data_IF_905920362002
#
_entry.id   IF_905920362002
#
_cell.length_a   1.000
_cell.length_b   1.000
_cell.length_c   1.000
_cell.angle_alpha   90.00
_cell.angle_beta   90.00
_cell.angle_gamma   90.00
#
_symmetry.space_group_name_H-M   'P 1'
#
loop_
_entity.id
_entity.type
_entity.pdbx_description
1 polymer ?
#
# COMPACT_ATOMS: atom_id res chain seq x y z
N UNK A 1 16.87 -14.87 -27.09
CA UNK A 1 16.65 -15.14 -25.94
C UNK A 1 15.57 -14.39 -25.42
N UNK A 2 14.81 -14.85 -24.66
CA UNK A 2 13.62 -13.54 -23.75
C UNK A 2 14.64 -13.52 -23.34
N UNK A 3 14.63 -11.93 -22.21
CA UNK A 3 15.48 -11.42 -21.47
C UNK A 3 14.68 -12.10 -20.10
N UNK A 4 15.75 -12.59 -19.42
CA UNK A 4 15.25 -12.88 -17.84
C UNK A 4 15.73 -12.07 -16.81
N UNK A 5 14.30 -12.55 -16.19
CA UNK A 5 14.79 -11.04 -14.83
C UNK A 5 14.80 -12.05 -13.86
N UNK A 6 15.81 -11.39 -12.78
CA UNK A 6 15.73 -12.42 -11.35
C UNK A 6 14.41 -12.03 -10.32
N UNK A 7 13.46 -11.22 -10.59
CA UNK A 7 12.58 -10.82 -9.42
C UNK A 7 11.85 -12.02 -8.64
N UNK A 8 11.81 -11.87 -7.64
CA UNK A 8 10.95 -12.90 -6.73
C UNK A 8 10.29 -12.22 -5.45
N UNK A 9 10.33 -10.96 -5.35
CA UNK A 9 9.92 -10.27 -4.18
C UNK A 9 9.68 -8.58 -5.04
N UNK A 10 7.86 -7.90 -4.87
CA UNK A 10 7.37 -7.07 -5.16
C UNK A 10 7.38 -6.09 -3.58
N UNK A 11 7.60 -4.89 -3.68
CA UNK A 11 6.83 -4.03 -3.08
C UNK A 11 6.30 -3.04 -3.39
N UNK A 12 5.38 -2.61 -2.60
CA UNK A 12 3.84 -1.69 -3.64
C UNK A 12 4.13 -0.28 -2.38
N UNK A 13 4.72 1.20 -2.53
CA UNK A 13 4.22 2.53 -2.36
C UNK A 13 2.41 2.11 -1.75
N UNK A 14 2.16 3.44 -0.67
CA UNK A 14 1.15 3.50 -0.27
C UNK A 14 0.72 4.79 -1.73
N UNK A 15 0.07 4.81 -1.58
CA UNK A 15 -0.76 6.38 -2.37
C UNK A 15 -2.03 6.69 -2.64
N UNK A 16 -3.22 5.77 -1.82
CA UNK A 16 -4.29 6.40 -1.72
C UNK A 16 -5.10 5.93 -3.13
N UNK A 17 -6.13 6.47 -3.83
CA UNK A 17 -6.56 5.95 -5.38
C UNK A 17 -5.56 5.93 -6.36
N UNK A 18 -4.07 7.20 -6.00
CA UNK A 18 -3.20 6.49 -6.71
C UNK A 18 -2.61 5.56 -7.66
N UNK A 19 -2.81 4.03 -6.36
CA UNK A 19 -2.29 2.68 -6.66
C UNK A 19 -3.20 1.77 -7.37
N UNK A 20 -4.40 2.89 -7.96
CA UNK A 20 -4.93 2.34 -9.40
C UNK A 20 -3.85 2.27 -10.63
N UNK A 21 -2.86 2.70 -10.63
CA UNK A 21 -1.88 2.84 -11.52
C UNK A 21 -1.18 1.54 -11.48
N UNK A 22 -1.18 0.51 -10.26
CA UNK A 22 -0.10 -0.48 -10.01
C UNK A 22 -0.62 -1.54 -11.21
N UNK A 23 -2.29 -1.67 -11.67
CA UNK A 23 -2.76 -2.18 -12.63
C UNK A 23 -2.20 -2.43 -14.03
N UNK A 24 -2.01 -1.20 -14.66
CA UNK A 24 -1.26 -1.33 -15.35
C UNK A 24 0.15 -1.76 -15.70
N UNK A 25 0.87 -1.45 -14.70
CA UNK A 25 2.00 -2.15 -14.21
C UNK A 25 1.93 -4.16 -14.16
N UNK A 26 1.05 -4.03 -13.31
CA UNK A 26 1.22 -5.59 -13.67
C UNK A 26 0.90 -6.16 -14.52
N UNK A 27 -0.04 -6.11 -15.12
CA UNK A 27 -0.13 -6.80 -16.60
C UNK A 27 0.96 -6.81 -17.07
N UNK A 28 2.04 -5.54 -17.58
CA UNK A 28 3.05 -5.85 -18.33
C UNK A 28 3.88 -6.69 -17.45
N UNK A 29 3.60 -7.06 -16.30
CA UNK A 29 4.76 -8.11 -15.12
C UNK A 29 4.06 -9.38 -15.40
N UNK A 30 2.75 -9.84 -15.77
CA UNK A 30 1.90 -10.65 -16.33
C UNK A 30 2.72 -11.41 -18.00
N UNK A 31 2.49 -10.52 -18.43
CA UNK A 31 2.83 -10.42 -20.22
C UNK A 31 4.39 -10.85 -19.93
N UNK A 32 5.15 -10.80 -19.36
CA UNK A 32 6.98 -10.90 -19.35
C UNK A 32 7.21 -11.76 -18.82
N UNK A 33 6.16 -12.65 -17.83
CA UNK A 33 6.25 -13.74 -17.35
C UNK A 33 7.17 -13.70 -15.71
N UNK A 34 6.97 -12.29 -15.25
CA UNK A 34 7.76 -12.04 -14.20
C UNK A 34 6.75 -12.43 -13.23
N UNK A 35 5.43 -11.86 -12.87
CA UNK A 35 4.53 -12.48 -12.07
C UNK A 35 4.28 -13.42 -11.41
N UNK A 36 4.30 -14.69 -12.45
CA UNK A 36 4.04 -16.11 -11.90
C UNK A 36 5.34 -16.38 -10.92
N UNK A 37 6.79 -15.68 -11.40
CA UNK A 37 7.62 -16.27 -10.71
C UNK A 37 7.99 -15.37 -9.00
N UNK A 38 7.31 -14.37 -8.99
CA UNK A 38 7.17 -13.86 -7.58
C UNK A 38 6.62 -14.70 -6.56
N UNK A 39 7.35 -14.85 -5.57
CA UNK A 39 7.61 -15.53 -4.43
C UNK A 39 6.81 -14.27 -3.02
N UNK A 40 7.03 -13.51 -2.94
CA UNK A 40 7.16 -12.61 -1.65
C UNK A 40 6.15 -11.18 -2.10
N UNK A 41 5.50 -10.54 -1.18
CA UNK A 41 5.32 -9.34 -1.33
C UNK A 41 5.12 -8.13 -0.27
N UNK A 42 4.71 -7.32 -0.22
CA UNK A 42 4.98 -6.24 0.38
C UNK A 42 4.32 -4.61 0.07
N UNK A 43 3.98 -4.37 1.31
CA UNK A 43 2.92 -2.93 0.89
C UNK A 43 2.71 -1.87 2.15
N UNK A 44 2.49 -0.87 1.96
CA UNK A 44 1.71 -0.02 2.91
C UNK A 44 0.81 0.48 2.55
N UNK A 45 -0.07 0.65 3.14
CA UNK A 45 -1.52 1.23 3.04
C UNK A 45 -2.26 0.99 1.98
N UNK A 46 -2.86 1.83 0.85
CA UNK A 46 -3.20 1.18 -0.51
C UNK A 46 -2.55 0.30 -0.72
N UNK A 47 -1.03 0.19 -1.25
CA UNK A 47 0.34 -0.30 -1.74
C UNK A 47 -0.29 -1.60 -0.85
N UNK A 48 -0.26 -1.99 0.88
CA UNK A 48 -0.62 -3.11 0.99
C UNK A 48 -1.51 -4.33 0.54
N UNK A 49 -2.85 -2.85 0.24
CA UNK A 49 -3.91 -3.59 -0.22
C UNK A 49 -3.09 -4.62 -1.92
N UNK A 50 -2.85 -3.66 -2.57
CA UNK A 50 -2.30 -4.10 -3.73
C UNK A 50 -1.34 -5.54 -3.52
N UNK A 51 -0.28 -5.64 -2.54
CA UNK A 51 0.52 -6.69 -2.17
C UNK A 51 -0.68 -7.95 -1.93
N UNK A 52 -1.59 -7.82 -0.63
CA UNK A 52 -2.22 -8.40 -0.78
C UNK A 52 -3.53 -8.90 -1.88
N UNK A 53 -3.86 -8.20 -2.44
CA UNK A 53 -4.44 -9.00 -4.02
C UNK A 53 -3.74 -9.92 -4.35
N UNK A 54 -2.06 -9.33 -5.26
CA UNK A 54 -0.95 -10.19 -5.60
C UNK A 54 -0.96 -11.53 -5.06
N UNK A 55 -1.00 -11.33 -3.72
CA UNK A 55 -0.93 -12.58 -3.12
C UNK A 55 -1.20 -13.64 -3.00
N UNK A 56 -2.45 -13.54 -3.64
CA UNK A 56 -3.27 -14.72 -4.23
C UNK A 56 -3.12 -15.56 -5.16
N UNK A 57 -2.30 -14.94 -5.75
CA UNK A 57 -1.71 -15.66 -7.14
C UNK A 57 -2.80 -15.97 -8.28
N UNK A 58 -3.45 -15.20 -8.42
CA UNK A 58 -4.44 -15.00 -9.43
C UNK A 58 -3.91 -14.77 -10.66
N UNK A 59 -4.69 -14.47 -11.44
CA UNK A 59 -4.35 -13.94 -12.90
C UNK A 59 -4.93 -12.22 -12.89
N UNK A 60 -3.86 -11.49 -13.42
CA UNK A 60 -3.96 -10.11 -13.25
C UNK A 60 -5.67 -9.44 -13.43
N UNK A 61 -5.95 -10.17 -14.67
CA UNK A 61 -7.74 -9.91 -14.99
C UNK A 61 -8.51 -10.09 -13.48
N UNK A 62 -7.99 -11.16 -13.09
CA UNK A 62 -9.03 -11.04 -11.05
C UNK A 62 -8.57 -10.81 -10.75
N UNK A 63 -6.96 -9.94 -10.83
CA UNK A 63 -6.81 -9.40 -9.35
C UNK A 63 -7.26 -8.13 -9.78
N UNK A 64 -7.10 -7.07 -10.83
CA UNK A 64 -8.19 -5.98 -11.14
C UNK A 64 -9.46 -6.15 -11.30
N UNK A 65 -10.01 -7.00 -11.51
CA UNK A 65 -11.54 -7.33 -10.80
C UNK A 65 -11.81 -7.06 -9.70
N UNK A 66 -11.10 -7.55 -8.58
CA UNK A 66 -10.87 -7.31 -6.87
C UNK A 66 -10.74 -5.74 -6.64
N UNK A 67 -9.23 -5.21 -7.84
CA UNK A 67 -9.62 -3.68 -7.44
C UNK A 67 -10.42 -2.97 -7.80
N UNK A 68 -10.85 -3.20 -8.57
CA UNK A 68 -12.10 -2.39 -9.09
C UNK A 68 -13.52 -2.21 -8.39
N UNK A 69 -13.42 -3.95 -7.52
CA UNK A 69 -14.85 -4.16 -6.79
C UNK A 69 -15.02 -2.86 -5.52
N UNK A 70 -14.49 -2.07 -5.26
CA UNK A 70 -14.50 -1.01 -4.17
C UNK A 70 -14.87 0.07 -4.58
N UNK A 71 -15.52 0.75 -4.42
CA UNK A 71 -16.12 2.09 -4.79
C UNK A 71 -15.61 2.88 -3.87
N UNK A 72 -14.52 3.63 -4.12
CA UNK A 72 -13.82 5.00 -3.45
C UNK A 72 -14.50 5.67 -2.75
N UNK A 73 -15.47 6.22 -3.50
CA UNK A 73 -16.25 7.23 -2.65
C UNK A 73 -17.00 6.62 -1.83
N UNK A 74 -17.07 5.50 -1.14
CA UNK A 74 -17.62 5.08 0.12
C UNK A 74 -17.00 4.70 1.34
N UNK A 75 -15.44 4.84 1.15
CA UNK A 75 -14.25 4.76 1.52
C UNK A 75 -14.20 5.31 3.13
N UNK A 76 -14.59 6.62 3.08
CA UNK A 76 -14.96 8.06 4.13
C UNK A 76 -16.28 7.28 4.68
N UNK A 77 -16.25 6.95 5.62
CA UNK A 77 -17.47 6.92 6.16
C UNK A 77 -17.78 7.15 7.88
N UNK A 78 -18.70 7.76 7.85
CA UNK A 78 -19.37 8.72 9.35
C UNK A 78 -19.81 7.92 10.50
N UNK A 79 -19.89 6.57 9.85
CA UNK A 79 -20.46 5.43 11.17
C UNK A 79 -19.40 3.98 11.50
N UNK A 80 -19.02 4.89 12.50
CA UNK A 80 -17.95 3.21 13.52
C UNK A 80 -18.72 2.06 12.90
N UNK A 81 -17.18 0.99 13.32
CA UNK A 81 -17.72 -0.47 13.18
C UNK A 81 -18.39 -0.59 14.50
N UNK A 82 -18.39 -0.08 15.14
CA UNK A 82 -18.52 -0.55 16.77
C UNK A 82 -20.12 0.05 16.42
N UNK A 83 -20.58 0.68 16.06
CA UNK A 83 -22.00 1.57 16.10
C UNK A 83 -23.33 0.75 15.26
N UNK A 84 -23.26 -0.60 14.89
CA UNK A 84 -24.00 -0.80 14.40
C UNK A 84 -25.52 -1.92 14.89
N UNK A 85 -25.36 -1.59 15.91
CA UNK A 85 -26.40 -1.79 17.55
C UNK A 85 -27.54 -0.60 17.65
N UNK A 86 -27.55 0.18 17.07
CA UNK A 86 -28.19 1.51 17.16
C UNK A 86 -28.85 2.26 15.64
N UNK A 87 -29.90 1.88 15.86
CA UNK A 87 -30.34 2.78 14.89
C UNK A 87 -31.69 3.91 15.46
N UNK A 88 -31.29 5.09 14.99
CA UNK A 88 -31.93 5.89 15.63
C UNK A 88 -33.47 5.92 14.24
N UNK A 89 -34.45 6.60 15.74
CA UNK A 89 -35.78 6.15 14.99
C UNK A 89 -35.94 7.36 13.50
N UNK A 90 -36.31 6.83 12.50
CA UNK A 90 -36.86 7.30 11.21
C UNK A 90 -37.20 8.94 11.11
N UNK A 91 -37.67 9.18 12.02
CA UNK A 91 -38.12 10.81 12.05
C UNK A 91 -37.46 11.74 12.28
N UNK A 92 -36.03 12.12 11.65
CA UNK A 92 -35.15 13.44 12.09
C UNK A 92 -35.23 13.88 10.94
N UNK A 93 -35.63 14.88 10.36
CA UNK A 93 -35.18 15.79 8.97
C UNK A 93 -33.61 15.96 9.12
N UNK A 94 -33.67 16.36 7.48
CA UNK A 94 -31.90 15.98 6.70
C UNK A 94 -30.91 17.27 7.34
N UNK A 95 -31.13 18.62 8.16
CA UNK A 95 -30.50 19.05 8.95
C UNK A 95 -30.20 18.62 10.59
N UNK A 96 -30.72 17.99 10.94
CA UNK A 96 -30.59 16.99 12.36
C UNK A 96 -29.41 16.31 12.16
N UNK A 97 -29.77 15.43 11.20
CA UNK A 97 -28.41 14.26 10.41
C UNK A 97 -27.35 14.82 10.33
N UNK A 98 -26.99 16.25 9.32
CA UNK A 98 -25.21 17.26 9.44
C UNK A 98 -25.22 17.16 11.18
N UNK A 99 -25.88 17.97 11.83
CA UNK A 99 -25.54 18.22 13.41
C UNK A 99 -24.80 16.94 14.26
N UNK A 100 -25.65 16.13 13.96
CA UNK A 100 -25.41 14.73 14.72
C UNK A 100 -24.48 13.94 14.18
N UNK A 101 -24.37 13.49 12.67
CA UNK A 101 -22.92 13.23 12.19
C UNK A 101 -22.00 14.53 12.24
N UNK A 102 -21.97 15.79 12.56
CA UNK A 102 -20.73 16.44 13.07
C UNK A 102 -20.34 16.19 14.26
N UNK A 103 -21.31 16.05 15.24
CA UNK A 103 -20.88 15.74 16.55
C UNK A 103 -20.47 14.17 17.05
N UNK A 104 -20.34 13.52 16.56
CA UNK A 104 -20.23 12.09 16.21
C UNK A 104 -18.78 11.98 15.15
N UNK A 105 -18.57 12.76 14.49
CA UNK A 105 -16.86 13.09 14.29
C UNK A 105 -16.17 13.92 14.91
N UNK A 106 -16.73 14.69 15.81
CA UNK A 106 -15.74 15.50 16.58
C UNK A 106 -15.08 14.17 18.02
N UNK A 107 -16.59 13.46 18.33
CA UNK A 107 -15.98 12.94 19.30
C UNK A 107 -15.45 11.75 18.94
N UNK A 108 -15.41 11.07 17.95
CA UNK A 108 -13.95 10.50 17.48
C UNK A 108 -12.92 10.90 16.73
N UNK A 109 -12.96 12.44 16.53
CA UNK A 109 -11.48 12.43 16.21
C UNK A 109 -11.14 13.08 17.73
N UNK A 110 -11.86 12.97 19.13
CA UNK A 110 -11.47 13.22 20.58
C UNK A 110 -10.62 12.24 21.13
N UNK A 111 -11.50 11.03 21.10
CA UNK A 111 -11.61 9.82 22.02
C UNK A 111 -11.08 8.90 21.00
N UNK A 112 -10.83 8.55 19.66
CA UNK A 112 -10.18 7.81 18.69
C UNK A 112 -9.46 8.46 17.31
N UNK A 113 -9.22 9.47 17.79
CA UNK A 113 -8.03 10.32 17.24
C UNK A 113 -7.86 10.18 15.40
N UNK A 114 -9.35 9.98 15.33
CA UNK A 114 -9.96 9.92 13.80
C UNK A 114 -11.44 10.74 13.38
N UNK A 115 -11.59 11.14 12.07
CA UNK A 115 -12.64 12.00 11.87
C UNK A 115 -13.51 10.71 11.20
N UNK A 116 -12.82 10.26 9.98
CA UNK A 116 -13.91 8.55 9.31
C UNK A 116 -13.67 7.76 10.03
N UNK A 117 -14.18 6.87 9.99
CA UNK A 117 -14.48 5.49 10.13
C UNK A 117 -14.14 4.76 8.83
N UNK A 118 -13.05 3.85 9.04
CA UNK A 118 -12.92 2.68 7.86
C UNK A 118 -13.36 1.43 7.95
N UNK A 119 -15.16 1.80 7.86
CA UNK A 119 -15.85 0.37 8.34
C UNK A 119 -15.66 -0.12 6.84
N UNK A 120 -16.19 0.56 5.97
CA UNK A 120 -16.52 -0.31 4.53
C UNK A 120 -15.39 -0.44 3.63
N UNK A 121 -14.14 -0.01 4.05
CA UNK A 121 -12.82 -0.89 3.50
C UNK A 121 -12.83 -2.08 4.44
N UNK A 122 -12.79 -1.98 5.35
CA UNK A 122 -12.26 -3.34 6.16
C UNK A 122 -13.61 -3.89 6.16
N UNK A 123 -14.78 -4.25 5.62
CA UNK A 123 -15.88 -4.76 5.29
C UNK A 123 -15.71 -5.19 4.10
N UNK A 124 -15.41 -4.82 2.96
CA UNK A 124 -14.26 -5.01 1.69
C UNK A 124 -13.62 -6.01 1.63
N UNK A 125 -12.67 -5.76 2.58
CA UNK A 125 -11.12 -6.62 2.57
C UNK A 125 -11.67 -7.85 3.04
N UNK A 126 -12.59 -7.71 4.26
CA UNK A 126 -12.79 -9.14 4.65
C UNK A 126 -13.66 -9.84 3.89
N UNK A 127 -14.77 -9.63 2.71
CA UNK A 127 -15.52 -10.17 1.91
C UNK A 127 -14.36 -10.21 0.73
N UNK A 128 -13.47 -9.63 0.41
CA UNK A 128 -12.48 -10.05 -0.62
C UNK A 128 -11.79 -11.16 -0.21
N UNK A 129 -11.01 -11.03 0.97
CA UNK A 129 -10.38 -12.54 1.75
C UNK A 129 -11.22 -13.47 1.82
N UNK A 130 -12.40 -13.23 2.50
CA UNK A 130 -13.27 -14.29 2.48
C UNK A 130 -13.50 -15.22 1.02
N UNK A 131 -13.51 -14.36 -0.24
CA UNK A 131 -14.03 -15.26 -1.54
C UNK A 131 -12.52 -15.99 -1.71
N UNK A 132 -11.26 -15.53 -1.26
CA UNK A 132 -10.12 -16.33 -1.82
C UNK A 132 -10.06 -17.48 -0.89
N UNK A 133 -10.21 -17.76 0.92
CA UNK A 133 -10.62 -18.36 1.38
C UNK A 133 -11.76 -19.16 2.23
N UNK A 134 -12.16 -19.78 1.42
CA UNK A 134 -13.70 -20.04 2.10
C UNK A 134 -14.66 -19.79 2.69
N UNK A 135 -14.82 -18.47 2.63
CA UNK A 135 -15.92 -17.96 3.52
C UNK A 135 -14.96 -17.13 4.58
N UNK A 136 -13.82 -17.41 4.58
CA UNK A 136 -13.00 -16.80 5.85
C UNK A 136 -12.34 -15.72 5.88
N UNK A 137 -13.16 -14.19 5.68
CA UNK A 137 -12.82 -13.02 5.71
C UNK A 137 -12.19 -12.68 6.61
N UNK A 138 -11.43 -12.92 7.85
CA UNK A 138 -10.48 -13.21 8.57
C UNK A 138 -8.99 -13.60 9.03
N UNK A 139 -9.01 -14.30 8.10
CA UNK A 139 -7.85 -15.68 7.43
C UNK A 139 -6.56 -14.75 7.73
N UNK A 140 -5.97 -15.60 8.53
CA UNK A 140 -4.54 -15.53 9.12
C UNK A 140 -3.68 -15.36 8.44
N UNK A 141 -2.40 -14.49 9.05
CA UNK A 141 -0.96 -15.19 7.86
C UNK A 141 -0.55 -16.64 7.81
N UNK A 142 -0.93 -17.01 8.47
CA UNK A 142 -0.70 -18.91 8.95
C UNK A 142 -1.45 -19.05 8.18
N UNK A 143 -2.57 -19.02 7.81
CA UNK A 143 -3.70 -19.72 6.75
C UNK A 143 -3.53 -19.24 5.17
N UNK A 144 -2.78 -17.88 5.27
CA UNK A 144 -2.14 -17.22 3.61
C UNK A 144 -0.75 -18.23 3.33
N UNK A 145 -0.27 -18.44 3.85
CA UNK A 145 0.76 -19.45 3.97
C UNK A 145 0.33 -20.97 3.80
N UNK A 146 -0.07 -21.26 4.17
CA UNK A 146 -0.74 -22.85 4.28
C UNK A 146 -1.70 -23.01 3.00
N UNK A 147 -2.04 -21.79 2.61
CA UNK A 147 -2.65 -22.10 1.03
C UNK A 147 -1.47 -21.89 0.18
N UNK A 148 -0.52 -21.31 0.01
CA UNK A 148 0.31 -21.37 -1.07
C UNK A 148 0.11 -19.96 -1.47
N UNK A 149 0.15 -19.28 -1.04
CA UNK A 149 0.23 -17.54 -1.13
C UNK A 149 1.13 -17.18 -1.37
N UNK A 150 1.28 -16.03 -1.68
CA UNK A 150 3.00 -15.23 -1.65
C UNK A 150 2.57 -14.68 -0.40
N UNK A 151 4.44 -14.93 0.15
CA UNK A 151 4.59 -14.57 1.15
C UNK A 151 3.96 -12.75 1.22
N UNK A 152 3.38 -12.62 2.55
CA UNK A 152 2.47 -11.32 2.51
C UNK A 152 3.70 -10.24 3.64
N UNK A 153 3.95 -9.25 3.30
CA UNK A 153 3.87 -7.88 4.39
C UNK A 153 3.24 -7.06 4.38
N UNK A 154 2.69 -6.84 6.03
CA UNK A 154 1.99 -4.98 5.45
C UNK A 154 2.83 -4.68 6.25
N UNK A 155 3.27 -3.17 6.28
CA UNK A 155 3.65 -2.16 6.70
C UNK A 155 3.00 -1.11 7.65
N UNK A 156 2.91 -1.16 8.58
CA UNK A 156 2.39 -0.16 9.90
C UNK A 156 3.47 1.04 10.32
N UNK A 157 2.59 2.06 11.02
CA UNK A 157 3.54 2.17 12.20
C UNK A 157 3.03 2.40 13.46
N UNK A 158 3.85 1.88 14.23
CA UNK A 158 3.88 2.05 16.01
C UNK A 158 3.86 3.46 16.74
N UNK A 159 2.80 3.75 16.83
CA UNK A 159 3.08 5.26 17.61
C UNK A 159 3.50 5.42 18.83
N UNK A 160 2.86 4.27 19.68
CA UNK A 160 3.17 4.49 20.84
C UNK A 160 5.12 3.88 20.75
N UNK A 161 5.39 3.11 20.14
CA UNK A 161 6.63 2.96 20.11
C UNK A 161 7.43 3.73 19.36
N UNK A 162 6.82 4.53 18.45
CA UNK A 162 7.41 5.02 17.54
C UNK A 162 8.67 4.00 16.33
N UNK A 163 7.85 3.63 15.91
CA UNK A 163 8.52 2.25 15.13
C UNK A 163 7.80 1.69 13.81
N UNK A 164 8.45 1.74 12.95
CA UNK A 164 7.88 0.47 11.86
C UNK A 164 7.56 -0.92 12.49
N UNK A 165 6.63 -1.01 12.00
CA UNK A 165 6.10 -2.43 12.27
C UNK A 165 5.38 -3.44 10.89
N UNK A 166 6.12 -4.35 10.59
CA UNK A 166 5.73 -5.52 10.00
C UNK A 166 5.21 -6.88 9.72
N UNK A 167 3.56 -6.91 9.64
CA UNK A 167 3.04 -7.82 10.06
C UNK A 167 3.32 -8.92 8.90
N UNK A 168 3.61 -10.43 8.97
CA UNK A 168 3.76 -11.26 8.14
C UNK A 168 3.24 -12.66 9.35
N UNK A 169 3.44 -13.34 8.01
CA UNK A 169 3.25 -15.12 8.69
C UNK A 169 4.69 -15.49 9.93
N UNK A 170 6.00 -14.70 9.90
CA UNK A 170 6.90 -15.27 10.86
C UNK A 170 6.73 -14.38 11.84
N UNK A 171 6.18 -12.94 11.84
CA UNK A 171 6.28 -12.14 13.01
C UNK A 171 5.10 -12.25 14.03
N UNK A 172 3.81 -12.61 12.76
CA UNK A 172 2.35 -12.49 13.75
C UNK A 172 1.52 -13.17 12.82
N UNK A 173 1.45 -14.64 12.96
CA UNK A 173 1.03 -15.56 12.20
C UNK A 173 -0.05 -15.49 12.30
N UNK A 174 -0.62 -15.27 13.65
CA UNK A 174 -2.13 -15.65 14.19
C UNK A 174 -3.16 -14.12 13.85
N UNK A 175 -2.52 -13.18 13.06
CA UNK A 175 -2.96 -12.32 12.94
C UNK A 175 -3.76 -11.81 11.54
N UNK A 176 -5.38 -12.13 11.76
CA UNK A 176 -6.33 -12.20 10.36
C UNK A 176 -5.35 -10.37 9.76
N UNK A 177 -5.09 -11.10 8.65
CA UNK A 177 -4.81 -10.35 7.28
C UNK A 177 -5.75 -9.08 7.16
N UNK A 178 -6.89 -8.50 7.31
CA UNK A 178 -8.18 -8.07 7.54
C UNK A 178 -7.50 -6.94 7.77
N UNK A 179 -7.05 -7.34 9.72
CA UNK A 179 -6.88 -6.45 10.47
C UNK A 179 -5.46 -5.92 10.60
N UNK A 180 -4.69 -6.60 9.49
CA UNK A 180 -3.48 -5.50 9.71
C UNK A 180 -3.40 -4.87 8.50
N UNK A 181 -4.25 -4.84 7.38
CA UNK A 181 -4.98 -3.70 6.29
C UNK A 181 -5.41 -2.54 6.88
N UNK A 182 -6.68 -2.83 8.06
CA UNK A 182 -6.87 -1.76 8.52
C UNK A 182 -5.95 -1.06 9.26
N UNK A 183 -5.39 -1.54 9.94
CA UNK A 183 -4.03 -0.83 10.44
C UNK A 183 -3.36 -0.59 9.87
N UNK A 184 -2.60 -0.35 8.68
CA UNK A 184 -1.64 -0.17 7.58
C UNK A 184 -2.53 1.21 6.52
N UNK A 185 -4.04 0.86 6.65
CA UNK A 185 -4.93 2.36 6.00
C UNK A 185 -5.32 3.67 7.06
N UNK A 186 -4.84 3.42 8.65
CA UNK A 186 -5.52 4.26 9.50
C UNK A 186 -4.68 5.92 9.29
N UNK A 187 -4.75 5.91 8.16
CA UNK A 187 -4.14 7.64 8.32
C UNK A 187 -4.69 9.01 9.10
N UNK A 188 -3.59 9.02 10.30
CA UNK A 188 -3.76 9.39 11.28
C UNK A 188 -5.09 10.90 11.31
N UNK A 189 -5.57 11.07 12.19
CA UNK A 189 -6.60 12.22 11.91
C UNK A 189 -7.47 12.18 10.79
N UNK A 190 -7.33 11.54 9.93
CA UNK A 190 -8.53 11.40 8.86
C UNK A 190 -9.22 10.13 8.83
N UNK A 191 -8.46 8.81 9.39
CA UNK A 191 -9.61 7.68 10.16
C UNK A 191 -9.07 7.52 11.86
N UNK A 192 -9.56 6.92 12.22
CA UNK A 192 -9.35 5.84 13.74
C UNK A 192 -8.58 5.52 13.88
N UNK A 193 -7.60 5.73 14.83
CA UNK A 193 -5.90 5.50 15.12
C UNK A 193 -6.60 3.84 15.78
N UNK A 194 -6.14 2.87 15.77
CA UNK A 194 -6.07 1.08 15.72
C UNK A 194 -5.20 1.12 16.86
N UNK A 195 -6.04 0.36 18.02
CA UNK A 195 -5.12 -0.08 19.40
C UNK A 195 -5.37 -1.42 19.02
N UNK A 196 -4.10 -2.31 19.19
CA UNK A 196 -3.81 -3.47 18.94
C UNK A 196 -2.38 -4.38 19.99
N UNK A 197 -2.80 -5.31 20.53
CA UNK A 197 -1.89 -5.69 21.37
C UNK A 197 -0.97 -6.92 21.23
N UNK A 198 -1.14 -6.88 20.13
CA UNK A 198 -0.41 -8.09 19.38
C UNK A 198 -0.98 -9.23 19.27
N UNK A 199 -2.76 -9.51 19.41
CA UNK A 199 -3.57 -10.22 19.21
C UNK A 199 -4.89 -9.97 18.80
N UNK A 200 -4.90 -9.37 19.17
CA UNK A 200 -6.62 -8.61 18.63
C UNK A 200 -6.79 -6.90 18.68
N UNK A 201 -7.73 -6.44 18.13
CA UNK A 201 -7.81 -5.46 17.92
C UNK A 201 -8.34 -4.55 19.12
N UNK A 202 -8.42 -3.50 19.64
CA UNK A 202 -9.07 -2.99 20.54
C UNK A 202 -8.39 -2.69 22.42
N UNK A 203 -6.92 -2.52 22.13
CA UNK A 203 -6.24 -2.75 23.26
C UNK A 203 -4.98 -2.73 22.84
N UNK A 204 -3.83 -2.13 23.66
CA UNK A 204 -2.54 -2.38 23.92
C UNK A 204 -1.98 -1.03 22.70
N UNK A 205 -1.11 -1.51 22.08
CA UNK A 205 -0.21 0.28 21.25
C UNK A 205 -1.53 0.69 20.36
N UNK A 206 -1.13 1.77 20.12
CA UNK A 206 -1.72 2.50 18.75
C UNK A 206 -1.10 2.62 18.05
N UNK A 207 -1.37 2.05 17.08
CA UNK A 207 -1.28 1.89 15.64
C UNK A 207 -1.99 3.29 14.46
N UNK A 208 -0.78 3.34 13.57
CA UNK A 208 -1.95 4.34 12.29
C UNK A 208 -0.63 3.55 11.07
N UNK A 209 -1.19 4.02 9.86
CA UNK A 209 -0.61 3.93 8.16
C UNK A 209 0.68 3.86 8.69
N UNK A 210 0.97 2.79 7.51
CA UNK A 210 2.34 2.67 7.71
C UNK A 210 3.13 3.92 6.79
N UNK A 211 2.73 4.55 5.65
CA UNK A 211 3.28 6.19 5.15
C UNK A 211 3.83 7.07 5.97
N UNK A 212 3.40 7.15 7.48
CA UNK A 212 3.88 8.29 8.16
C UNK A 212 5.76 7.46 8.57
N UNK A 213 6.03 6.70 8.19
CA UNK A 213 7.22 6.50 8.70
C UNK A 213 8.09 5.71 7.54
N UNK A 214 6.91 4.65 7.17
CA UNK A 214 8.04 4.00 5.77
C UNK A 214 6.71 3.61 4.78
N UNK A 215 6.86 4.66 3.91
CA UNK A 215 5.87 4.46 2.81
C UNK A 215 5.90 3.90 1.71
N UNK A 216 6.96 3.39 1.54
CA UNK A 216 7.50 1.98 0.49
C UNK A 216 8.94 1.39 0.79
N UNK A 217 7.85 0.29 1.21
CA UNK A 217 8.56 -0.81 1.93
C UNK A 217 9.58 -2.02 0.94
N UNK A 218 10.48 -1.17 0.12
CA UNK A 218 10.95 -1.50 -0.87
C UNK A 218 12.64 -2.20 -0.25
N UNK A 219 12.86 -2.07 1.13
CA UNK A 219 13.67 -2.56 2.07
C UNK A 219 13.05 -3.68 3.01
N UNK A 220 12.28 -4.16 2.92
CA UNK A 220 11.75 -5.36 3.57
C UNK A 220 12.29 -6.66 3.62
N UNK A 221 12.55 -6.79 2.43
CA UNK A 221 13.48 -7.71 1.83
C UNK A 221 14.91 -7.73 1.83
N UNK A 222 15.45 -6.51 2.28
CA UNK A 222 16.92 -6.15 2.35
C UNK A 222 17.34 -6.74 3.40
N UNK A 223 16.57 -7.58 4.64
CA UNK A 223 17.13 -7.96 6.01
C UNK A 223 16.86 -9.67 6.30
N UNK A 224 17.67 -10.16 7.20
CA UNK A 224 17.17 -11.68 7.17
C UNK A 224 15.55 -11.91 7.16
N UNK A 225 15.17 -12.54 7.38
CA UNK A 225 16.08 -14.30 6.62
C UNK A 225 16.66 -14.04 5.43
N UNK A 226 16.06 -13.03 4.74
CA UNK A 226 16.40 -12.93 2.73
C UNK A 226 17.89 -12.53 2.20
N UNK A 227 18.53 -12.65 2.89
CA UNK A 227 19.73 -12.54 2.93
C UNK A 227 20.98 -13.24 2.73
N UNK A 228 20.49 -14.51 3.71
CA UNK A 228 21.53 -15.24 3.59
C UNK A 228 22.24 -16.49 2.97
N UNK A 229 22.04 -16.43 1.73
CA UNK A 229 21.66 -17.67 0.43
C UNK A 229 21.67 -16.83 -0.80
N UNK A 230 21.30 -16.08 -1.32
CA UNK A 230 21.06 -14.99 -2.36
C UNK A 230 22.28 -14.75 -2.91
N UNK A 231 22.85 -15.27 -4.19
CA UNK A 231 23.26 -14.75 -5.03
C UNK A 231 23.52 -13.08 -5.62
N UNK A 232 22.14 -12.70 -5.41
CA UNK A 232 21.43 -11.17 -5.30
C UNK A 232 21.02 -10.72 -4.42
N UNK A 233 21.95 -11.21 -3.51
CA UNK A 233 21.66 -10.43 -2.22
C UNK A 233 23.46 -9.60 -2.14
N UNK A 234 23.48 -8.39 -2.47
CA UNK A 234 24.90 -7.88 -2.74
C UNK A 234 24.93 -6.23 -2.06
N UNK A 235 25.92 -6.30 -1.09
CA UNK A 235 26.03 -4.46 -0.15
C UNK A 235 24.48 -4.26 0.57
N UNK A 236 24.08 -5.05 1.27
CA UNK A 236 23.13 -4.93 1.74
C UNK A 236 21.37 -4.71 0.92
N UNK A 237 21.83 -5.21 -0.05
CA UNK A 237 20.36 -4.78 -0.82
C UNK A 237 20.06 -6.30 -1.72
N UNK A 238 18.97 -6.56 -0.98
CA UNK A 238 18.27 -7.71 -2.39
C UNK A 238 17.66 -7.42 -3.92
N UNK A 239 18.73 -7.20 -4.69
CA UNK A 239 18.37 -7.60 -6.10
C UNK A 239 17.21 -8.14 -7.25
N UNK A 240 16.46 -9.41 -5.81
CA UNK A 240 15.50 -9.97 -6.42
C UNK A 240 14.53 -9.01 -6.24
N UNK A 241 14.46 -7.86 -5.84
CA UNK A 241 13.34 -7.38 -5.99
C UNK A 241 13.20 -6.15 -6.47
N UNK A 242 11.54 -5.91 -6.96
CA UNK A 242 11.31 -4.97 -7.70
C UNK A 242 10.31 -4.05 -6.90
N UNK A 243 10.31 -2.76 -6.77
CA UNK A 243 9.92 -1.59 -5.94
C UNK A 243 8.43 -1.12 -7.01
N UNK A 244 7.12 -1.31 -7.14
CA UNK A 244 6.46 -0.24 -7.88
C UNK A 244 5.95 0.97 -6.79
N UNK A 245 6.45 2.36 -7.22
CA UNK A 245 5.71 3.21 -6.83
C UNK A 245 4.87 4.04 -7.85
N UNK A 246 4.58 5.15 -7.25
CA UNK A 246 3.89 6.28 -7.72
C UNK A 246 4.76 7.97 -7.73
N UNK A 247 5.01 8.60 -8.35
CA UNK A 247 5.18 10.21 -8.14
C UNK A 247 4.23 11.17 -8.51
N UNK A 248 4.58 12.33 -8.10
CA UNK A 248 4.01 13.46 -8.89
C UNK A 248 4.72 14.01 -9.81
N UNK A 249 4.31 14.38 -10.87
CA UNK A 249 5.29 14.94 -12.29
C UNK A 249 5.62 16.76 -11.55
N UNK A 250 6.99 16.98 -11.66
CA UNK A 250 6.75 18.38 -11.98
C UNK A 250 5.86 19.58 -12.09
N UNK A 251 5.34 19.75 -13.58
CA UNK A 251 3.98 20.56 -13.91
C UNK A 251 2.82 20.35 -12.91
N UNK A 252 2.98 19.59 -12.00
CA UNK A 252 1.49 19.06 -10.90
C UNK A 252 2.46 19.55 -10.02
N UNK A 253 3.33 19.83 -9.28
CA UNK A 253 4.39 20.66 -8.37
C UNK A 253 3.90 22.09 -8.67
N UNK A 254 3.50 22.46 -6.98
CA UNK A 254 3.26 24.03 -6.96
C UNK A 254 1.38 24.24 -7.28
N UNK A 255 1.19 23.19 -7.92
CA UNK A 255 -0.77 23.43 -8.08
C UNK A 255 -1.30 23.80 -6.42
N UNK A 256 -2.05 24.79 -5.95
CA UNK A 256 -2.14 25.17 -4.60
C UNK A 256 -3.53 24.75 -4.81
N UNK A 257 -3.96 23.59 -3.84
CA UNK A 257 -5.34 22.97 -3.40
C UNK A 257 -5.88 23.90 -2.59
N UNK A 258 -6.32 24.20 -2.81
CA UNK A 258 -7.71 24.89 -1.51
C UNK A 258 -7.90 23.98 0.39
N UNK A 259 -7.23 24.42 0.76
CA UNK A 259 -7.56 23.61 2.22
C UNK A 259 -8.85 24.85 3.05
N UNK A 260 -9.94 23.54 2.63
CA UNK A 260 -11.21 24.55 3.07
C UNK A 260 -12.18 23.72 4.00
N UNK A 261 -11.55 22.46 5.06
CA UNK A 261 -12.11 22.13 5.86
C UNK A 261 -11.12 21.41 6.62
N UNK A 262 -10.93 20.42 7.97
CA UNK A 262 -10.25 19.58 8.44
C UNK A 262 -9.62 18.31 7.37
N UNK A 263 -10.15 17.88 7.14
CA UNK A 263 -10.11 16.77 6.20
C UNK A 263 -9.19 17.30 5.36
N UNK A 264 -9.42 18.06 4.26
CA UNK A 264 -8.30 19.11 3.35
C UNK A 264 -7.16 18.92 4.55
N UNK A 265 -7.43 19.36 5.05
CA UNK A 265 -5.76 19.78 6.18
C UNK A 265 -5.27 18.65 6.31
N UNK A 266 -6.06 17.55 6.70
CA UNK A 266 -5.01 16.29 7.35
C UNK A 266 -4.46 15.64 5.95
N UNK A 267 -5.51 15.78 5.44
CA UNK A 267 -4.94 15.18 3.65
C UNK A 267 -3.43 15.82 2.97
N UNK A 268 -3.47 17.06 3.28
CA UNK A 268 -2.24 17.99 2.90
C UNK A 268 -1.21 17.88 3.86
N UNK A 269 -1.58 17.39 4.96
CA UNK A 269 -0.33 17.19 5.75
C UNK A 269 0.01 16.04 6.13
N UNK A 270 -0.63 15.02 5.88
CA UNK A 270 -0.22 13.58 5.34
C UNK A 270 0.47 13.73 4.05
N UNK A 271 0.22 14.12 3.07
CA UNK A 271 0.59 14.19 1.97
C UNK A 271 2.06 14.83 1.44
N UNK A 272 2.49 16.08 2.68
CA UNK A 272 3.48 16.72 3.04
C UNK A 272 4.08 15.14 3.55
N UNK A 273 4.09 14.76 4.61
CA UNK A 273 5.51 14.00 4.83
C UNK A 273 5.36 12.78 3.94
N UNK A 274 4.46 12.24 3.18
CA UNK A 274 4.68 11.49 1.97
C UNK A 274 5.88 11.81 1.24
N UNK A 275 5.38 13.18 0.61
CA UNK A 275 6.69 13.94 -0.29
C UNK A 275 8.27 14.05 0.34
N UNK A 276 8.35 14.42 1.33
CA UNK A 276 9.28 14.33 2.42
C UNK A 276 10.20 12.86 1.51
N UNK A 277 9.34 11.89 2.17
CA UNK A 277 9.66 10.37 1.86
C UNK A 277 10.24 10.40 0.06
N UNK A 278 9.42 10.92 -0.19
CA UNK A 278 9.68 10.55 -1.98
C UNK A 278 11.10 11.48 -2.30
N UNK A 279 11.24 12.66 -1.42
CA UNK A 279 12.76 13.42 -2.12
C UNK A 279 13.81 12.58 -1.75
N UNK A 280 13.38 11.53 -0.58
CA UNK A 280 14.71 10.93 0.04
C UNK A 280 15.22 10.02 -0.51
N UNK A 281 13.75 9.35 -1.24
CA UNK A 281 13.95 8.08 -2.35
C UNK A 281 14.72 8.79 -3.79
N UNK A 282 14.27 10.06 -4.29
CA UNK A 282 15.08 10.49 -5.04
C UNK A 282 16.65 10.64 -5.49
N UNK A 283 17.06 11.02 -4.13
CA UNK A 283 18.82 10.67 -3.91
C UNK A 283 18.82 9.64 -3.71
N UNK A 284 18.41 8.13 -3.78
CA UNK A 284 18.74 6.92 -3.52
C UNK A 284 18.59 6.15 -4.76
N UNK A 285 20.24 6.07 -4.90
CA UNK A 285 20.27 5.66 -6.88
C UNK A 285 20.05 4.24 -6.52
N UNK A 286 20.17 3.46 -5.82
CA UNK A 286 19.94 2.09 -5.92
C UNK A 286 18.63 1.34 -5.91
N UNK A 287 17.93 2.19 -4.58
CA UNK A 287 16.48 1.95 -4.39
C UNK A 287 15.45 2.52 -6.45
N UNK A 288 15.99 3.35 -6.75
CA UNK A 288 15.92 4.16 -7.80
C UNK A 288 15.83 2.99 -9.40
N UNK A 289 16.78 2.39 -8.75
CA UNK A 289 17.76 1.13 -9.98
C UNK A 289 15.93 0.27 -10.24
N UNK A 290 16.12 -0.56 -8.84
CA UNK A 290 15.14 -1.36 -8.61
C UNK A 290 13.17 -1.15 -8.35
N UNK A 291 13.44 -0.18 -9.09
CA UNK A 291 11.80 0.70 -9.01
C UNK A 291 11.31 0.83 -10.51
N UNK A 292 9.93 0.37 -10.51
CA UNK A 292 8.87 0.91 -11.55
C UNK A 292 8.51 2.63 -11.38
N UNK A 293 8.37 3.62 -11.66
CA UNK A 293 8.25 4.77 -10.79
C UNK A 293 7.48 5.09 -12.09
N UNK A 294 5.68 5.50 -11.80
CA UNK A 294 4.78 5.50 -12.38
C UNK A 294 4.23 6.82 -11.97
N UNK A 295 4.42 7.95 -13.07
CA UNK A 295 3.41 8.94 -12.93
C UNK A 295 2.09 9.03 -12.49
N UNK A 296 1.52 9.74 -11.50
CA UNK A 296 0.46 9.92 -11.05
C UNK A 296 -0.33 10.78 -11.79
N UNK A 297 -0.06 11.93 -12.83
CA UNK A 297 -1.12 12.68 -13.21
C UNK A 297 -1.44 13.60 -12.42
N UNK A 298 -1.12 14.03 -11.72
CA UNK A 298 -1.67 14.95 -10.63
C UNK A 298 -3.21 14.11 -9.80
N UNK A 299 -3.19 13.21 -9.83
CA UNK A 299 -4.23 12.69 -9.23
C UNK A 299 -3.75 12.71 -7.47
N UNK A 300 -4.67 13.09 -6.71
CA UNK A 300 -4.61 12.95 -5.19
C UNK A 300 -4.57 11.53 -4.93
N UNK A 301 -3.48 11.34 -3.23
CA UNK A 301 -3.64 9.95 -2.77
C UNK A 301 -5.43 10.12 -2.22
N UNK A 302 -6.31 11.47 -1.94
CA UNK A 302 -7.44 10.96 -1.33
C UNK A 302 -8.92 12.08 -2.07
N UNK A 303 -8.48 11.58 -3.76
CA UNK A 303 -9.59 11.78 -5.03
C UNK A 303 -10.15 10.70 -5.01
N UNK A 304 -11.32 10.34 -3.98
CA UNK A 304 -12.07 9.13 -3.95
C UNK A 304 -12.91 9.23 -4.92
N UNK A 305 -13.30 10.18 -5.74
CA UNK A 305 -14.46 10.37 -6.80
C UNK A 305 -13.94 9.86 -7.56
N UNK A 306 -12.77 9.09 -8.26
CA UNK A 306 -12.09 8.42 -9.35
C UNK A 306 -12.87 7.02 -9.19
N UNK A 307 -13.94 6.60 -10.37
CA UNK A 307 -14.55 5.06 -10.62
C UNK A 307 -13.54 4.47 -11.54
N UNK A 308 -13.44 2.98 -10.82
CA UNK A 308 -12.90 2.20 -11.43
C UNK A 308 -13.35 1.55 -12.78
N UNK A 309 -14.14 2.69 -13.67
CA UNK A 309 -14.34 2.34 -14.86
C UNK A 309 -13.82 2.67 -15.98
N UNK A 310 -14.03 1.73 -17.62
CA UNK A 310 -13.33 2.65 -18.92
C UNK A 310 -13.83 3.84 -19.35
N UNK A 311 -15.07 4.59 -18.33
CA UNK A 311 -15.32 5.83 -19.07
C UNK A 311 -14.82 7.17 -17.87
N UNK A 312 -14.38 7.05 -17.41
CA UNK A 312 -13.61 7.85 -16.22
C UNK A 312 -11.95 8.04 -16.62
N UNK A 313 -11.55 8.95 -17.06
CA UNK A 313 -10.46 9.24 -17.83
C UNK A 313 -9.29 9.31 -16.87
N UNK A 314 -9.63 9.79 -15.52
CA UNK A 314 -8.21 9.72 -14.80
C UNK A 314 -7.67 7.88 -14.61
N UNK A 315 -8.72 7.70 -14.24
CA UNK A 315 -8.36 6.07 -14.15
C UNK A 315 -7.65 5.19 -15.50
N UNK A 316 -8.64 5.86 -16.33
CA UNK A 316 -7.42 5.21 -17.60
C UNK A 316 -6.28 5.76 -17.83
N UNK A 317 -5.74 7.02 -17.81
CA UNK A 317 -4.43 7.88 -17.86
C UNK A 317 -3.55 6.54 -16.46
N UNK A 318 -4.33 6.55 -15.31
CA UNK A 318 -3.39 5.81 -14.25
C UNK A 318 -2.88 4.33 -14.85
N UNK A 319 -4.05 3.60 -15.64
CA UNK A 319 -3.61 2.72 -15.57
C UNK A 319 -2.67 2.41 -17.46
N UNK A 320 -2.70 3.37 -18.10
CA UNK A 320 -1.78 3.70 -19.14
C UNK A 320 -0.48 4.05 -19.19
N UNK A 321 -0.20 4.76 -17.75
CA UNK A 321 0.90 5.09 -16.99
C UNK A 321 1.59 4.30 -16.32
N UNK A 322 0.78 3.24 -15.69
CA UNK A 322 1.48 1.82 -14.86
C UNK A 322 2.09 1.21 -16.56
N UNK A 323 1.09 1.34 -17.54
CA UNK A 323 1.74 0.16 -18.11
C UNK A 323 2.69 0.71 -19.08
N UNK A 324 3.04 2.04 -19.27
CA UNK A 324 4.09 2.74 -20.25
C UNK A 324 5.16 2.71 -19.12
N UNK A 325 5.43 3.26 -17.77
CA UNK A 325 6.44 2.86 -16.88
C UNK A 325 6.82 1.50 -16.41
N UNK A 326 6.25 0.39 -16.91
CA UNK A 326 6.64 -1.04 -16.41
C UNK A 326 7.27 -1.31 -18.19
N UNK A 327 6.82 -0.76 -19.11
CA UNK A 327 7.47 -1.30 -20.30
C UNK A 327 8.93 -0.79 -20.32
N UNK A 328 8.90 0.78 -20.24
CA UNK A 328 10.48 1.60 -20.34
C UNK A 328 10.96 1.03 -19.31
N UNK A 329 10.33 0.54 -17.88
CA UNK A 329 11.34 0.45 -17.02
C UNK A 329 12.59 -1.38 -17.30
N UNK A 330 11.36 -2.22 -17.78
CA UNK A 330 11.94 -3.69 -18.41
C UNK A 330 12.56 -3.74 -19.71
N UNK A 331 12.25 -2.99 -20.94
CA UNK A 331 13.43 -2.59 -21.83
C UNK A 331 14.69 -1.76 -21.54
N UNK A 332 14.82 -1.18 -20.32
CA UNK A 332 16.05 -0.34 -20.25
C UNK A 332 16.83 -1.45 -18.87
N UNK A 333 15.92 -2.03 -18.27
CA UNK A 333 16.62 -3.29 -17.33
C UNK A 333 18.01 -3.84 -17.78
N UNK A 334 18.63 -3.82 -17.91
CA UNK A 334 19.93 -4.78 -17.63
C UNK A 334 20.22 -5.55 -16.32
N UNK A 335 19.89 -6.42 -16.55
CA UNK A 335 20.44 -7.68 -15.34
C UNK A 335 21.80 -7.09 -14.97
N UNK A 336 21.97 -7.22 -13.96
CA UNK A 336 23.31 -6.73 -13.16
C UNK A 336 23.71 -8.27 -13.63
N UNK A 337 24.45 -8.76 -14.33
CA UNK A 337 24.73 -10.23 -14.10
C UNK A 337 26.23 -10.08 -13.30
N UNK A 338 26.10 -11.45 -12.48
CA UNK A 338 26.89 -11.27 -11.03
C UNK A 338 28.51 -10.75 -11.59
N UNK A 339 29.36 -10.90 -12.62
CA UNK A 339 29.91 -10.35 -12.91
C UNK A 339 30.21 -8.41 -13.31
N UNK A 340 28.93 -8.43 -13.31
CA UNK A 340 28.92 -6.62 -13.49
C UNK A 340 28.42 -6.35 -11.80
N UNK A 341 27.97 -7.15 -11.17
CA UNK A 341 27.54 -6.90 -9.63
C UNK A 341 28.78 -6.51 -8.86
N UNK A 342 29.89 -7.68 -9.32
CA UNK A 342 31.45 -7.89 -8.96
C UNK A 342 32.01 -6.59 -8.83
N UNK A 343 31.63 -5.79 -10.42
CA UNK A 343 32.43 -4.79 -10.70
C UNK A 343 31.82 -3.09 -9.86
N UNK A 344 30.16 -3.37 -9.96
CA UNK A 344 29.94 -2.38 -9.28
C UNK A 344 29.93 -2.49 -7.83
N UNK A 345 30.32 -3.77 -7.11
CA UNK A 345 31.05 -3.71 -5.90
C UNK A 345 32.26 -3.24 -5.58
N UNK A 346 32.73 -3.27 -6.64
CA UNK A 346 34.30 -2.79 -6.89
C UNK A 346 34.45 -1.49 -6.96
N UNK A 347 33.29 -0.47 -7.67
CA UNK A 347 33.50 0.32 -7.78
C UNK A 347 32.89 1.36 -6.51
N UNK A 348 31.88 1.05 -5.67
CA UNK A 348 31.28 1.33 -5.30
C UNK A 348 32.03 0.76 -3.14
N UNK A 349 33.01 0.14 -3.23
CA UNK A 349 34.01 -0.52 -2.27
C UNK A 349 35.06 0.56 -2.45
N UNK A 350 35.07 1.70 -3.50
CA UNK A 350 36.34 2.47 -4.17
C UNK A 350 35.80 3.84 -3.86
N UNK A 351 34.75 3.83 -3.89
CA UNK A 351 33.72 5.18 -3.46
C UNK A 351 33.57 5.80 -2.04
N UNK A 352 32.74 4.72 -1.44
CA UNK A 352 32.75 4.23 0.41
C UNK A 352 33.95 3.89 1.05
N UNK A 353 35.02 3.76 1.49
CA UNK A 353 35.85 2.74 2.25
C UNK A 353 35.26 3.45 3.73
N UNK A 354 34.43 1.91 3.98
CA UNK A 354 33.89 1.95 5.91
C UNK A 354 35.31 2.50 6.73
#
# INVERSE_FOLDING_TARGET
MAKQYPFKNLAFQGGGVKTLAYQGALSVLEERGILPQIERVAGTSAGAVAATLVSFRLSVQKTNDLFNSIDFADIPTLKSVKDLSWQPPRLIEPQVDRVVSNFDAVRRLLYKFGWYANKTSYQWLQDTIGTQCDGNGRSTFSEFRERGFRDLHIVATNLSTKSVKTFCASSTPDMAVADALLISQAIPLYFEAIQFDGQQIGAGDYYVDGGILHNFPIHVFDHPPYDASNEWFINGVNWETLGIRTFTPTDCSGTKRPINNLAGYMSHLMEAMIDQQDVMFEYNHTDRWRTINISNHCVSSTQFDIQSHEDDEAYQKLISSGQEAAQIYLEKYNSPAPNQLAKIKRIMGKLWPL
#
